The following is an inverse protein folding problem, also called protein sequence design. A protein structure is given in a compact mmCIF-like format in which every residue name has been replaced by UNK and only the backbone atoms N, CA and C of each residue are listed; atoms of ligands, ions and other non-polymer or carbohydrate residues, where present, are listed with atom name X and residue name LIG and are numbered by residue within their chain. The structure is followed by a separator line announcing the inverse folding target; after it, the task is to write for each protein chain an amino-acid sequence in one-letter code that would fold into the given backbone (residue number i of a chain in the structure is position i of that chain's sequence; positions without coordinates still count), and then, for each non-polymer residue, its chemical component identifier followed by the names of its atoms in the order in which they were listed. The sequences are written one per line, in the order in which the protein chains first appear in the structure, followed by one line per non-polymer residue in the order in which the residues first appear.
data_IF_828404593653
#
_entry.id   IF_828404593653
#
_cell.length_a   1.000
_cell.length_b   1.000
_cell.length_c   1.000
_cell.angle_alpha   90.00
_cell.angle_beta   90.00
_cell.angle_gamma   90.00
#
_symmetry.space_group_name_H-M   'P 1'
#
loop_
_entity.id
_entity.type
_entity.pdbx_description
1 polymer ?
#
# COMPACT_ATOMS: atom_id res chain seq x y z
N UNK A 1 30.50 32.08 21.99
CA UNK A 1 30.47 31.02 21.50
C UNK A 1 29.37 30.08 21.41
N UNK A 2 28.40 30.19 20.15
CA UNK A 2 27.26 29.83 20.41
C UNK A 2 27.66 28.62 19.15
N UNK A 3 27.32 26.85 19.81
CA UNK A 3 27.25 26.02 18.98
C UNK A 3 27.53 26.00 17.69
N UNK A 4 28.26 25.23 16.69
CA UNK A 4 27.85 24.90 15.29
C UNK A 4 26.29 24.36 14.92
N UNK A 5 25.75 24.95 14.66
CA UNK A 5 23.91 24.46 13.76
C UNK A 5 24.64 23.08 13.05
N UNK A 6 24.11 21.95 13.72
CA UNK A 6 23.85 20.92 12.74
C UNK A 6 23.01 21.21 11.87
N UNK A 7 23.08 21.97 10.61
CA UNK A 7 21.93 22.41 9.75
C UNK A 7 23.00 21.13 8.70
N UNK A 8 22.01 20.24 7.88
CA UNK A 8 22.34 19.44 7.33
C UNK A 8 21.75 20.35 5.70
N UNK A 9 22.61 20.53 4.34
CA UNK A 9 22.27 21.15 3.35
C UNK A 9 21.22 20.77 2.42
N UNK A 10 20.82 19.63 2.46
CA UNK A 10 19.76 19.18 2.14
C UNK A 10 19.33 17.95 2.83
N UNK A 11 18.05 17.53 3.12
CA UNK A 11 17.41 16.05 3.50
C UNK A 11 17.52 14.84 1.96
N UNK A 12 17.57 15.51 0.96
CA UNK A 12 17.37 14.92 -0.31
C UNK A 12 18.62 14.20 -0.88
N UNK A 13 19.28 13.41 0.05
CA UNK A 13 20.99 12.53 -0.02
C UNK A 13 20.65 10.96 -0.95
N UNK A 14 20.84 11.87 -2.39
CA UNK A 14 20.43 10.86 -3.58
C UNK A 14 21.29 9.37 -3.54
N UNK A 15 22.23 9.43 -3.17
CA UNK A 15 22.99 8.07 -3.22
C UNK A 15 22.21 7.43 -2.03
N UNK A 16 22.23 8.20 -0.99
CA UNK A 16 21.89 6.85 0.50
C UNK A 16 20.52 6.47 0.14
N UNK A 17 19.65 7.51 -0.56
CA UNK A 17 18.24 6.98 -0.67
C UNK A 17 18.26 5.86 -2.12
N UNK A 18 19.23 6.00 -3.24
CA UNK A 18 19.29 4.48 -3.70
C UNK A 18 20.03 3.53 -3.06
N UNK A 19 21.39 3.55 -2.19
CA UNK A 19 21.06 2.79 -1.57
C UNK A 19 20.04 1.76 -0.38
N UNK A 20 19.54 2.50 -0.24
CA UNK A 20 17.84 1.88 0.98
C UNK A 20 17.15 1.45 -0.50
N UNK A 21 16.78 1.94 -1.53
CA UNK A 21 16.02 1.42 -3.00
C UNK A 21 16.63 0.25 -2.93
N UNK A 22 17.94 0.10 -3.54
CA UNK A 22 18.41 -1.18 -3.93
C UNK A 22 18.68 -2.32 -2.55
N UNK A 23 18.88 -2.03 -1.29
CA UNK A 23 18.32 -3.09 -0.10
C UNK A 23 17.52 -3.58 -0.12
N UNK A 24 16.03 -2.52 -0.03
CA UNK A 24 14.80 -3.18 0.33
C UNK A 24 14.69 -4.23 -0.89
N UNK A 25 14.78 -3.95 -2.27
CA UNK A 25 14.58 -4.96 -3.43
C UNK A 25 15.31 -6.22 -2.94
N UNK A 26 16.21 -6.57 -2.27
CA UNK A 26 16.43 -7.73 -1.72
C UNK A 26 15.68 -8.44 -0.11
N UNK A 27 14.81 -7.57 0.33
CA UNK A 27 14.12 -7.77 1.19
C UNK A 27 12.92 -8.94 0.95
N UNK A 28 12.85 -10.28 1.88
CA UNK A 28 11.75 -11.11 1.83
C UNK A 28 10.80 -10.97 2.39
N UNK A 29 9.41 -11.04 2.41
CA UNK A 29 8.83 -11.27 3.35
C UNK A 29 8.77 -12.28 4.91
N UNK A 30 8.88 -12.12 5.84
CA UNK A 30 9.03 -13.41 7.05
C UNK A 30 8.27 -14.52 7.19
N UNK A 31 9.23 -15.09 7.06
CA UNK A 31 8.83 -17.27 7.24
C UNK A 31 7.92 -16.74 8.53
N UNK A 32 6.33 -17.35 8.80
CA UNK A 32 6.25 -17.69 10.05
C UNK A 32 6.95 -18.49 10.87
N UNK A 33 7.51 -18.38 11.87
CA UNK A 33 8.34 -18.79 12.96
C UNK A 33 7.51 -19.65 13.97
N UNK A 34 7.19 -21.01 13.67
CA UNK A 34 6.49 -22.23 14.34
C UNK A 34 7.06 -22.18 15.77
N UNK A 35 8.45 -21.82 15.69
CA UNK A 35 8.86 -22.11 17.15
C UNK A 35 8.56 -21.16 18.27
N UNK A 36 8.12 -19.33 17.83
CA UNK A 36 7.78 -18.50 18.57
C UNK A 36 5.92 -18.57 18.92
N UNK A 37 5.35 -18.36 17.54
CA UNK A 37 3.97 -18.50 17.38
C UNK A 37 3.04 -20.02 17.43
N UNK A 38 3.90 -20.77 16.97
CA UNK A 38 3.48 -22.14 17.08
C UNK A 38 3.38 -23.02 15.68
N UNK A 39 3.17 -24.13 15.68
CA UNK A 39 2.92 -24.68 14.49
C UNK A 39 1.80 -24.37 13.64
N UNK A 40 2.23 -24.84 12.62
CA UNK A 40 1.24 -24.56 11.29
C UNK A 40 0.37 -25.49 11.05
N UNK A 41 -0.98 -25.74 10.84
CA UNK A 41 -1.90 -26.57 10.48
C UNK A 41 -1.81 -27.17 9.18
N UNK A 42 -1.03 -27.90 8.61
CA UNK A 42 -0.92 -27.80 7.12
C UNK A 42 -2.25 -28.46 6.55
N UNK A 43 -3.07 -29.10 6.85
CA UNK A 43 -4.24 -29.51 6.37
C UNK A 43 -4.78 -28.91 6.00
N UNK A 44 -5.13 -27.95 7.57
CA UNK A 44 -5.93 -26.83 6.92
C UNK A 44 -5.77 -25.44 6.48
N UNK A 45 -4.33 -25.65 6.78
CA UNK A 45 -3.76 -24.38 5.04
C UNK A 45 -3.94 -24.59 4.13
N UNK A 46 -3.58 -26.05 3.84
CA UNK A 46 -4.17 -26.82 2.44
C UNK A 46 -5.19 -26.48 1.58
N UNK A 47 -6.40 -26.37 2.96
CA UNK A 47 -7.88 -26.29 2.76
C UNK A 47 -7.93 -24.39 2.04
N UNK A 48 -7.46 -24.05 3.00
CA UNK A 48 -7.04 -22.50 2.92
C UNK A 48 -6.61 -22.13 1.49
N UNK A 49 -5.32 -22.64 0.95
CA UNK A 49 -5.33 -22.82 -0.31
C UNK A 49 -6.25 -22.50 -1.20
N UNK A 50 -7.07 -23.67 -1.19
CA UNK A 50 -7.96 -23.79 -2.66
C UNK A 50 -8.94 -22.63 -1.99
N UNK A 51 -9.19 -22.11 -0.81
CA UNK A 51 -10.07 -20.87 -0.57
C UNK A 51 -9.80 -19.65 -1.24
N UNK A 52 -8.40 -19.34 -1.29
CA UNK A 52 -7.84 -18.20 -1.48
C UNK A 52 -7.36 -17.93 -3.11
N UNK A 53 -7.64 -19.14 -3.75
CA UNK A 53 -7.82 -19.29 -4.78
C UNK A 53 -8.72 -19.07 -5.78
N UNK A 54 -9.82 -19.54 -4.80
CA UNK A 54 -11.30 -18.90 -5.40
C UNK A 54 -11.39 -17.65 -5.26
N UNK A 55 -11.16 -17.23 -4.04
CA UNK A 55 -11.44 -16.10 -3.40
C UNK A 55 -11.00 -14.69 -3.14
N UNK A 56 -9.17 -15.18 -3.40
CA UNK A 56 -8.71 -13.83 -3.36
C UNK A 56 -7.54 -13.52 -4.09
N UNK A 57 -7.16 -15.01 -4.98
CA UNK A 57 -5.53 -14.63 -6.17
C UNK A 57 -6.41 -13.48 -7.12
N UNK A 58 -7.44 -13.63 -7.55
CA UNK A 58 -7.97 -12.38 -8.61
C UNK A 58 -7.33 -11.39 -8.57
N UNK A 59 -7.62 -10.82 -7.40
CA UNK A 59 -7.13 -9.49 -6.72
C UNK A 59 -5.34 -9.52 -6.66
N UNK A 60 -5.24 -10.37 -5.62
CA UNK A 60 -4.00 -10.20 -5.01
C UNK A 60 -3.02 -10.80 -5.39
N UNK A 61 -2.57 -11.69 -6.59
CA UNK A 61 -1.59 -12.43 -6.95
C UNK A 61 -1.86 -11.78 -8.49
N UNK A 62 -0.27 -10.65 -8.42
CA UNK A 62 -0.45 -10.04 -10.08
C UNK A 62 0.13 -11.09 -10.82
N UNK A 63 -0.26 -9.88 -12.37
CA UNK A 63 0.25 -10.59 -13.05
C UNK A 63 1.45 -10.57 -13.39
N UNK A 64 2.41 -11.34 -14.39
CA UNK A 64 3.89 -10.84 -14.19
C UNK A 64 4.29 -10.85 -15.97
N UNK A 65 4.75 -9.66 -16.02
CA UNK A 65 5.11 -9.78 -17.25
C UNK A 65 6.38 -8.52 -17.65
N UNK A 66 6.69 -9.16 -18.73
CA UNK A 66 8.11 -8.72 -18.72
C UNK A 66 8.08 -7.27 -19.50
N UNK A 67 8.97 -6.26 -19.09
CA UNK A 67 8.86 -5.04 -19.39
C UNK A 67 10.36 -4.13 -19.18
N UNK A 68 10.94 -3.64 -20.59
CA UNK A 68 12.37 -2.77 -20.12
C UNK A 68 13.36 -4.08 -19.55
N UNK A 69 13.14 -5.61 -20.26
CA UNK A 69 13.89 -6.54 -19.83
C UNK A 69 14.34 -6.60 -18.52
N UNK A 70 13.34 -6.32 -17.72
CA UNK A 70 12.97 -6.89 -16.21
C UNK A 70 11.30 -7.39 -15.86
N UNK A 71 10.94 -8.46 -15.04
CA UNK A 71 9.76 -8.62 -14.49
C UNK A 71 9.32 -7.90 -13.44
N UNK A 72 7.71 -7.41 -13.81
CA UNK A 72 7.10 -6.43 -13.31
C UNK A 72 5.74 -7.01 -13.14
N UNK A 73 5.65 -6.56 -11.71
CA UNK A 73 4.28 -7.07 -11.17
C UNK A 73 3.15 -6.17 -11.48
N UNK A 74 2.16 -6.63 -11.96
CA UNK A 74 1.10 -5.74 -12.34
C UNK A 74 0.00 -5.70 -11.64
N UNK A 75 0.38 -4.87 -10.63
CA UNK A 75 -0.87 -4.36 -9.51
C UNK A 75 -2.30 -4.55 -9.95
N UNK A 76 -3.29 -4.85 -9.10
CA UNK A 76 -4.91 -4.75 -9.56
C UNK A 76 -4.80 -3.25 -8.58
N UNK A 77 -5.63 -2.16 -9.42
CA UNK A 77 -5.99 -0.96 -8.68
C UNK A 77 -7.90 -1.18 -8.52
N UNK A 78 -8.19 -1.02 -7.20
CA UNK A 78 -9.69 -1.69 -7.55
C UNK A 78 -9.96 -0.18 -6.96
N UNK A 79 -11.12 -0.05 -7.85
CA UNK A 79 -11.92 1.18 -7.72
C UNK A 79 -12.96 1.32 -6.31
N UNK A 80 -13.16 2.41 -5.86
CA UNK A 80 -13.59 2.73 -4.87
C UNK A 80 -15.23 2.18 -4.42
N UNK A 81 -16.01 2.23 -5.95
CA UNK A 81 -17.44 2.04 -5.78
C UNK A 81 -17.40 -0.16 -5.86
N UNK A 82 -15.98 -0.42 -6.23
CA UNK A 82 -16.07 -1.72 -6.07
C UNK A 82 -15.45 -2.68 -4.34
N UNK A 83 -14.37 -1.74 -4.15
CA UNK A 83 -13.72 -2.30 -3.06
C UNK A 83 -14.30 -1.26 -1.73
N UNK A 84 -14.84 -0.45 -1.68
CA UNK A 84 -15.82 0.33 -0.48
C UNK A 84 -15.38 0.58 0.73
N UNK A 85 -14.18 0.43 0.82
CA UNK A 85 -13.20 0.77 1.96
C UNK A 85 -13.30 2.71 2.37
N UNK A 86 -12.59 3.14 2.90
CA UNK A 86 -12.44 4.53 3.44
C UNK A 86 -11.80 5.11 2.15
N UNK A 87 -12.64 6.13 1.57
CA UNK A 87 -12.68 6.76 0.14
C UNK A 87 -11.25 8.20 0.17
N UNK A 88 -10.92 8.45 1.98
CA UNK A 88 -10.27 9.75 2.03
C UNK A 88 -9.06 10.25 1.43
N UNK A 89 -8.34 8.86 1.86
CA UNK A 89 -7.11 9.37 0.94
C UNK A 89 -6.81 9.23 -0.43
N UNK A 90 -7.66 8.09 -0.73
CA UNK A 90 -7.72 7.69 -2.41
C UNK A 90 -8.29 9.47 -3.35
N UNK A 91 -9.53 9.93 -2.77
CA UNK A 91 -10.22 11.04 -3.41
C UNK A 91 -9.67 12.42 -3.20
N UNK A 92 -9.01 12.54 -2.06
CA UNK A 92 -8.40 13.27 -1.91
C UNK A 92 -6.68 13.80 -2.58
N UNK A 93 -5.73 12.31 -3.41
CA UNK A 93 -5.33 12.27 -4.47
C UNK A 93 -6.04 12.60 -5.82
N UNK A 94 -7.17 12.53 -5.85
CA UNK A 94 -7.77 12.31 -7.29
C UNK A 94 -8.53 13.90 -7.31
N UNK A 95 -8.86 14.43 -6.40
CA UNK A 95 -9.96 15.28 -6.28
C UNK A 95 -9.48 16.59 -5.57
N UNK A 96 -8.72 16.41 -5.02
CA UNK A 96 -8.49 18.25 -4.19
C UNK A 96 -7.78 18.74 -5.06
N UNK A 97 -7.72 19.84 -5.28
CA UNK A 97 -7.26 20.99 -6.24
C UNK A 97 -6.94 22.45 -5.24
N UNK A 98 -5.53 22.54 -5.66
CA UNK A 98 -5.02 24.20 -5.22
C UNK A 98 -4.38 24.95 -5.94
N UNK A 99 -4.42 26.11 -5.81
CA UNK A 99 -4.08 27.53 -6.48
C UNK A 99 -1.84 27.23 -6.36
N UNK A 100 -1.78 26.55 -7.81
CA UNK A 100 0.05 26.86 -7.33
C UNK A 100 0.75 27.97 -8.40
N UNK A 101 -0.19 28.83 -8.53
CA UNK A 101 0.14 30.19 -9.55
C UNK A 101 0.89 31.04 -8.73
N UNK A 102 1.34 30.75 -7.33
CA UNK A 102 2.21 31.26 -6.53
C UNK A 102 3.33 31.05 -6.81
N UNK A 103 3.59 29.49 -7.55
CA UNK A 103 4.89 29.08 -7.79
C UNK A 103 5.62 30.21 -9.12
N UNK A 104 4.65 30.49 -9.80
CA UNK A 104 5.18 31.23 -10.83
C UNK A 104 5.40 30.49 -12.20
N UNK A 105 5.35 28.77 -11.89
CA UNK A 105 5.78 27.58 -12.70
C UNK A 105 5.27 28.50 -14.39
N UNK A 106 5.89 28.20 -15.53
CA UNK A 106 5.87 28.13 -16.92
C UNK A 106 5.70 27.06 -17.67
N UNK A 107 4.49 27.00 -17.27
CA UNK A 107 3.79 25.27 -18.60
C UNK A 107 5.03 24.88 -19.60
N UNK A 108 5.28 25.81 -20.07
CA UNK A 108 6.02 25.29 -21.66
C UNK A 108 7.70 24.94 -20.92
N UNK A 109 7.67 25.19 -19.81
CA UNK A 109 9.02 24.33 -19.05
C UNK A 109 8.44 23.26 -17.92
N UNK A 110 7.51 23.35 -18.01
CA UNK A 110 6.89 22.05 -16.60
C UNK A 110 6.44 20.44 -18.33
N UNK A 111 6.11 21.34 -19.62
CA UNK A 111 6.05 20.21 -20.60
C UNK A 111 7.54 19.56 -21.11
N UNK A 112 8.11 20.34 -20.55
CA UNK A 112 9.75 19.87 -20.66
C UNK A 112 10.25 18.47 -19.71
N UNK A 113 9.37 18.97 -18.60
CA UNK A 113 9.88 17.65 -17.10
C UNK A 113 9.67 15.95 -17.44
N UNK A 114 10.23 15.07 -16.74
CA UNK A 114 9.95 13.91 -16.86
C UNK A 114 9.04 13.39 -16.02
N UNK A 115 7.78 14.01 -16.45
CA UNK A 115 6.28 14.01 -15.56
C UNK A 115 5.47 13.29 -16.73
N UNK A 116 4.51 11.74 -16.45
CA UNK A 116 4.06 11.21 -17.10
C UNK A 116 2.81 11.73 -16.27
N UNK A 117 1.49 11.87 -16.80
CA UNK A 117 0.22 12.72 -16.27
C UNK A 117 -0.51 11.26 -16.92
N UNK A 118 -1.39 10.19 -16.14
CA UNK A 118 -2.24 9.81 -16.44
C UNK A 118 -3.63 9.83 -15.90
N UNK A 119 -4.96 10.28 -16.38
CA UNK A 119 -5.11 10.53 -18.09
C UNK A 119 -4.19 11.20 -18.78
N UNK A 120 -3.41 11.81 -19.96
CA UNK A 120 -2.86 12.28 -20.75
C UNK A 120 -4.09 13.90 -20.54
N UNK A 121 -3.33 15.05 -20.48
CA UNK A 121 -4.07 15.72 -20.67
C UNK A 121 -4.90 16.01 -21.94
N UNK A 122 -6.04 16.56 -22.14
CA UNK A 122 -6.68 17.16 -23.41
C UNK A 122 -6.82 18.40 -23.13
N UNK A 123 -6.13 18.76 -22.46
CA UNK A 123 -6.33 20.69 -21.66
C UNK A 123 -4.73 21.33 -21.29
N UNK A 124 -4.36 22.57 -21.62
CA UNK A 124 -3.37 22.95 -20.79
C UNK A 124 -3.53 22.85 -19.43
N UNK A 125 -2.38 22.82 -18.57
CA UNK A 125 -2.48 22.53 -16.92
C UNK A 125 -2.94 24.14 -16.63
N UNK A 126 -3.86 23.79 -16.27
CA UNK A 126 -4.68 24.96 -14.63
C UNK A 126 -3.68 25.33 -13.73
N UNK A 127 -2.69 26.25 -13.36
CA UNK A 127 -1.76 26.34 -12.38
C UNK A 127 -3.20 26.91 -11.17
N UNK A 128 -3.96 27.51 -11.41
CA UNK A 128 -5.15 27.45 -9.93
C UNK A 128 -6.46 26.52 -9.55
N UNK A 129 -5.84 25.60 -10.45
CA UNK A 129 -6.86 24.17 -10.34
C UNK A 129 -5.84 22.74 -10.34
N UNK A 130 -4.39 22.91 -10.11
CA UNK A 130 -3.54 22.11 -9.83
C UNK A 130 -4.13 20.67 -8.96
N UNK A 131 -4.20 19.34 -9.43
CA UNK A 131 -4.49 17.95 -8.29
C UNK A 131 -3.52 18.04 -7.53
N UNK A 132 -3.61 17.54 -6.06
CA UNK A 132 -2.75 17.20 -5.36
C UNK A 132 -1.31 15.79 -6.15
N UNK A 133 -2.27 14.87 -7.13
CA UNK A 133 -1.23 14.25 -7.80
C UNK A 133 -0.47 15.28 -8.95
N UNK A 134 -0.95 16.37 -9.75
CA UNK A 134 -0.27 16.97 -10.77
C UNK A 134 0.41 17.71 -9.64
N UNK A 135 0.31 18.20 -8.81
CA UNK A 135 1.17 19.10 -8.32
C UNK A 135 2.46 18.34 -7.58
N UNK A 136 2.30 17.35 -6.79
CA UNK A 136 2.89 16.61 -6.42
C UNK A 136 4.12 15.97 -7.21
N UNK A 137 4.01 15.53 -8.71
CA UNK A 137 4.73 15.20 -9.60
C UNK A 137 5.32 16.35 -10.21
N UNK A 138 5.41 17.12 -10.42
CA UNK A 138 6.27 18.64 -10.98
C UNK A 138 6.57 18.99 -9.82
N UNK A 139 6.18 19.09 -8.40
CA UNK A 139 7.16 19.55 -7.01
C UNK A 139 8.33 18.07 -7.23
N UNK A 140 8.30 16.84 -7.44
CA UNK A 140 9.00 15.82 -7.63
C UNK A 140 10.12 16.40 -8.41
N UNK A 141 9.65 17.12 -9.51
CA UNK A 141 10.33 16.77 -11.24
C UNK A 141 11.32 18.40 -10.62
N UNK A 142 10.62 18.91 -10.18
CA UNK A 142 11.92 19.99 -9.50
C UNK A 142 13.41 19.73 -8.36
N UNK A 143 12.62 19.14 -7.68
CA UNK A 143 13.16 18.54 -6.41
C UNK A 143 14.42 17.25 -6.79
N UNK A 144 13.52 16.72 -7.74
CA UNK A 144 14.77 15.88 -8.54
C UNK A 144 16.49 16.75 -9.11
N UNK A 145 15.24 16.96 -10.58
CA UNK A 145 16.58 18.09 -11.07
C UNK A 145 17.38 18.77 -10.21
N UNK A 146 17.30 19.32 -9.01
CA UNK A 146 18.05 20.10 -7.83
C UNK A 146 19.15 19.09 -7.69
N UNK A 147 18.26 17.81 -6.72
CA UNK A 147 19.02 16.88 -6.30
C UNK A 147 20.33 16.63 -7.11
N UNK A 148 19.71 15.85 -8.16
CA UNK A 148 20.90 15.22 -8.62
C UNK A 148 21.71 16.15 -9.73
N UNK A 149 21.53 16.98 -9.88
CA UNK A 149 22.94 18.52 -10.00
C UNK A 149 23.73 18.59 -8.73
N UNK A 150 23.04 18.55 -7.82
CA UNK A 150 23.65 18.84 -6.69
C UNK A 150 24.74 17.57 -6.25
N UNK A 151 23.95 16.67 -6.66
CA UNK A 151 24.18 14.81 -6.37
C UNK A 151 25.78 14.79 -7.32
N UNK A 152 25.70 15.66 -8.62
CA UNK A 152 26.63 15.31 -9.65
C UNK A 152 26.32 14.10 -10.54
N UNK A 153 25.06 13.66 -10.27
CA UNK A 153 24.46 12.80 -11.11
C UNK A 153 24.89 12.73 -12.53
N UNK A 154 25.35 11.98 -13.23
CA UNK A 154 25.49 12.17 -14.87
C UNK A 154 24.51 11.93 -15.83
N UNK A 155 24.23 11.92 -16.41
CA UNK A 155 23.29 11.34 -17.74
C UNK A 155 23.29 9.88 -17.93
N UNK A 156 23.87 9.44 -17.62
CA UNK A 156 24.54 8.31 -17.93
C UNK A 156 24.04 7.11 -16.43
N UNK A 157 24.06 7.53 -15.69
CA UNK A 157 23.53 7.25 -14.26
C UNK A 157 22.16 7.36 -13.86
N UNK A 158 21.67 8.67 -14.43
CA UNK A 158 20.63 8.83 -14.22
C UNK A 158 19.30 7.95 -14.62
N UNK A 159 19.31 7.15 -15.53
CA UNK A 159 18.07 6.12 -15.57
C UNK A 159 18.27 5.45 -14.71
N UNK A 160 19.20 4.84 -14.47
CA UNK A 160 19.05 3.48 -12.82
C UNK A 160 18.28 4.27 -11.37
N UNK A 161 18.96 5.61 -11.44
CA UNK A 161 18.49 6.38 -10.33
C UNK A 161 16.88 6.36 -10.50
N UNK A 162 16.50 6.55 -11.67
CA UNK A 162 15.21 7.13 -12.33
C UNK A 162 14.23 5.95 -12.26
N UNK A 163 14.83 4.73 -11.45
CA UNK A 163 13.84 3.43 -11.27
C UNK A 163 13.71 2.26 -12.87
N UNK A 164 14.65 2.45 -13.34
CA UNK A 164 15.14 1.97 -15.06
C UNK A 164 13.90 2.87 -15.98
N UNK A 165 14.68 4.07 -15.79
CA UNK A 165 14.60 5.30 -16.45
C UNK A 165 12.90 5.59 -16.24
N UNK A 166 12.15 5.16 -16.05
CA UNK A 166 10.75 5.77 -15.44
C UNK A 166 10.59 6.93 -15.90
N UNK A 167 9.29 7.39 -16.46
CA UNK A 167 8.77 8.69 -15.62
C UNK A 167 8.27 9.25 -14.71
N UNK A 168 8.73 10.04 -13.71
CA UNK A 168 7.92 10.54 -12.40
C UNK A 168 6.61 10.23 -13.12
N UNK A 169 5.78 9.27 -12.87
CA UNK A 169 4.30 8.67 -13.39
C UNK A 169 3.37 8.75 -12.47
N UNK A 170 1.21 9.65 -12.50
CA UNK A 170 0.84 10.11 -11.62
C UNK A 170 -0.52 9.45 -12.57
N UNK A 171 -1.43 8.87 -11.71
CA UNK A 171 -2.60 8.56 -11.62
C UNK A 171 -3.30 8.91 -10.45
N UNK A 172 -5.05 10.12 -10.91
CA UNK A 172 -5.96 10.08 -10.58
C UNK A 172 -6.85 9.71 -9.91
N UNK A 173 -6.31 8.32 -9.60
CA UNK A 173 -7.62 7.55 -9.32
C UNK A 173 -8.19 7.24 -8.17
N UNK A 174 -9.42 7.18 -8.00
CA UNK A 174 -9.99 6.86 -6.80
C UNK A 174 -10.21 5.71 -6.77
N UNK A 175 -8.91 4.72 -6.12
CA UNK A 175 -8.78 3.36 -6.18
C UNK A 175 -7.45 3.13 -4.85
N UNK A 176 -7.63 1.69 -5.14
CA UNK A 176 -6.61 1.16 -3.95
C UNK A 176 -6.07 0.11 -4.65
N UNK A 177 -4.51 -0.46 -4.49
CA UNK A 177 -3.76 -1.12 -4.97
C UNK A 177 -3.79 -2.63 -4.36
N UNK A 178 -4.61 -3.72 -4.88
CA UNK A 178 -4.71 -4.99 -4.09
C UNK A 178 -2.76 -5.26 -3.93
N UNK A 179 -2.64 -5.10 -2.69
CA UNK A 179 -1.07 -5.71 -2.60
C UNK A 179 -1.09 -7.09 -2.94
N UNK A 180 0.17 -7.74 -3.07
CA UNK A 180 0.19 -9.34 -2.71
C UNK A 180 0.29 -9.24 -1.15
N UNK A 181 -0.01 -10.94 -0.61
CA UNK A 181 -0.52 -10.80 0.33
C UNK A 181 1.05 -12.07 1.09
N UNK A 182 1.62 -12.32 0.55
CA UNK A 182 3.04 -13.13 1.22
C UNK A 182 3.44 -11.86 2.02
N UNK A 183 3.71 -12.54 3.41
CA UNK A 183 4.12 -12.12 4.66
C UNK A 183 2.98 -10.79 5.47
N UNK A 184 1.69 -11.05 4.66
CA UNK A 184 0.70 -10.17 5.37
C UNK A 184 0.18 -10.37 6.80
N UNK A 185 0.38 -11.38 7.06
CA UNK A 185 0.34 -11.92 8.60
C UNK A 185 1.15 -10.96 9.83
N UNK A 186 2.37 -10.51 9.17
CA UNK A 186 3.48 -9.81 9.98
C UNK A 186 2.94 -8.29 9.94
N UNK A 187 2.02 -7.83 9.13
CA UNK A 187 1.90 -6.49 8.67
C UNK A 187 0.14 -5.48 9.91
N UNK A 188 -0.05 -6.45 10.51
CA UNK A 188 -1.20 -5.41 10.89
C UNK A 188 -1.21 -4.03 11.85
N UNK A 189 -1.59 -3.43 11.66
CA UNK A 189 -3.49 -3.24 11.61
C UNK A 189 -3.71 -3.45 10.07
N UNK A 190 -4.72 -3.80 9.03
CA UNK A 190 -5.14 -3.94 8.24
C UNK A 190 -5.73 -2.89 7.40
N UNK A 191 -6.13 -3.51 5.66
CA UNK A 191 -6.61 -1.96 4.78
C UNK A 191 -5.54 -0.85 5.22
N UNK A 192 -6.06 0.09 4.46
CA UNK A 192 -5.33 1.23 3.64
C UNK A 192 -4.95 2.15 4.78
N UNK A 193 -6.19 2.43 5.82
CA UNK A 193 -5.56 3.07 7.30
C UNK A 193 -5.65 2.70 8.44
N UNK A 194 -5.55 1.45 8.02
CA UNK A 194 -5.08 0.14 9.60
C UNK A 194 -6.21 0.51 10.71
N UNK A 195 -7.37 0.60 9.88
CA UNK A 195 -8.66 0.49 10.69
C UNK A 195 -9.83 -1.23 11.27
N UNK A 196 -8.83 -2.10 10.47
CA UNK A 196 -9.45 -3.52 11.28
C UNK A 196 -8.00 -4.25 11.95
N UNK A 197 -8.17 -5.09 12.88
CA UNK A 197 -6.85 -4.89 13.56
C UNK A 197 -6.25 -6.32 13.26
N UNK A 198 -7.17 -7.25 13.21
CA UNK A 198 -6.80 -8.90 12.79
C UNK A 198 -7.01 -9.13 11.37
N UNK A 199 -6.71 -10.34 10.78
CA UNK A 199 -7.05 -10.58 9.53
C UNK A 199 -8.14 -11.17 9.58
N UNK A 200 -8.57 -11.79 10.73
CA UNK A 200 -9.64 -12.45 11.09
C UNK A 200 -10.82 -11.74 10.96
N UNK A 201 -10.73 -10.35 11.60
CA UNK A 201 -11.65 -9.44 11.33
C UNK A 201 -11.62 -8.96 9.97
N UNK A 202 -10.88 -8.47 9.51
CA UNK A 202 -10.66 -8.12 7.84
C UNK A 202 -11.79 -9.91 7.24
N UNK A 203 -11.39 -10.59 7.52
CA UNK A 203 -11.96 -11.52 6.69
C UNK A 203 -13.34 -12.45 7.42
N UNK A 204 -14.11 -11.41 8.69
CA UNK A 204 -15.23 -10.91 8.82
C UNK A 204 -16.26 -10.54 8.62
N UNK A 205 -17.78 -10.20 8.26
CA UNK A 205 -18.66 -9.36 7.87
C UNK A 205 -17.98 -8.11 8.76
N UNK A 206 -18.69 -6.92 7.90
CA UNK A 206 -17.96 -5.72 8.50
C UNK A 206 -18.87 -5.45 9.66
N UNK A 207 -20.48 -5.80 10.01
CA UNK A 207 -21.01 -5.30 11.58
C UNK A 207 -19.87 -6.31 12.77
N UNK A 208 -19.54 -7.32 12.60
CA UNK A 208 -19.02 -8.34 13.04
C UNK A 208 -17.79 -7.47 13.56
N UNK A 209 -16.94 -6.58 13.00
CA UNK A 209 -15.59 -5.87 12.93
C UNK A 209 -15.66 -4.62 14.00
N UNK A 210 -14.47 -4.63 14.63
CA UNK A 210 -14.69 -3.77 15.96
C UNK A 210 -14.87 -2.32 15.34
N UNK A 211 -15.42 -1.21 16.10
CA UNK A 211 -15.90 -0.14 15.62
C UNK A 211 -14.79 0.68 16.44
N UNK A 212 -14.32 0.36 17.37
CA UNK A 212 -13.53 1.06 18.76
C UNK A 212 -12.37 0.23 18.89
N UNK A 213 -11.13 0.48 19.10
CA UNK A 213 -10.28 -0.27 19.93
C UNK A 213 -8.91 0.48 19.87
N UNK A 214 -8.18 -0.21 20.34
CA UNK A 214 -6.93 0.37 21.17
C UNK A 214 -5.16 0.26 20.19
N UNK A 215 -4.59 0.92 20.12
CA UNK A 215 -3.35 0.95 19.26
C UNK A 215 -2.18 1.68 20.08
N UNK A 216 -0.68 0.73 19.63
CA UNK A 216 0.30 1.04 20.35
C UNK A 216 0.76 0.19 20.72
N UNK A 217 0.36 -1.25 20.88
CA UNK A 217 1.03 -2.32 21.21
C UNK A 217 1.80 -2.72 20.60
N UNK A 218 2.84 -3.77 21.19
CA UNK A 218 3.53 -4.70 20.29
C UNK A 218 3.19 -5.97 20.20
N UNK A 219 2.19 -6.21 21.45
CA UNK A 219 1.64 -8.00 21.60
C UNK A 219 0.87 -8.24 20.36
N UNK A 220 1.36 -9.09 20.26
CA UNK A 220 1.28 -10.15 18.60
C UNK A 220 0.01 -10.76 19.08
N UNK A 221 -1.22 -11.06 18.80
CA UNK A 221 -2.27 -12.06 19.16
C UNK A 221 -1.97 -13.69 17.37
N UNK A 222 -1.14 -14.46 17.71
CA UNK A 222 -0.63 -15.63 16.53
C UNK A 222 -2.16 -16.01 16.21
N UNK A 223 -3.17 -16.09 17.10
CA UNK A 223 -4.77 -16.57 16.92
C UNK A 223 -4.97 -16.27 15.70
N UNK A 224 -5.35 -14.79 15.66
CA UNK A 224 -6.50 -13.96 14.84
C UNK A 224 -5.86 -13.05 13.82
N UNK A 225 -4.16 -13.32 13.78
CA UNK A 225 -2.89 -12.55 12.32
C UNK A 225 -3.35 -10.80 12.97
N UNK A 226 -2.84 -10.66 14.19
CA UNK A 226 -3.14 -8.89 14.33
C UNK A 226 -2.36 -8.71 15.64
N UNK A 227 -2.62 -7.37 16.24
CA UNK A 227 -2.35 -7.23 17.30
C UNK A 227 -3.38 -7.07 18.15
N UNK A 228 -3.28 -7.22 19.53
CA UNK A 228 -4.00 -7.12 20.81
C UNK A 228 -5.04 -5.64 20.69
N UNK A 229 -5.67 -5.91 21.14
CA UNK A 229 -6.71 -4.46 20.88
C UNK A 229 -7.36 -4.00 22.16
N UNK A 230 -7.16 -4.64 23.59
CA UNK A 230 -7.43 -4.33 24.96
C UNK A 230 -6.68 -2.75 25.38
N UNK A 231 -7.33 -2.03 26.61
CA UNK A 231 -6.50 -1.12 27.01
C UNK A 231 -5.76 -0.61 27.55
N UNK A 232 -4.72 -0.46 27.35
CA UNK A 232 -2.85 -0.37 28.07
C UNK A 232 -2.96 0.81 28.41
N UNK A 233 -1.95 1.38 29.17
CA UNK A 233 -1.40 2.91 29.61
C UNK A 233 -0.66 3.33 28.51
N UNK A 234 -1.11 4.86 28.16
CA UNK A 234 -0.88 5.53 26.99
C UNK A 234 -1.51 4.72 25.29
N UNK A 235 -2.06 3.96 25.70
CA UNK A 235 -2.71 3.47 24.44
C UNK A 235 -3.65 4.46 23.98
N UNK A 236 -3.44 4.45 22.12
CA UNK A 236 -4.47 5.57 21.65
C UNK A 236 -5.79 4.82 21.21
N UNK A 237 -6.95 5.40 21.64
CA UNK A 237 -8.19 4.81 20.71
C UNK A 237 -8.27 5.62 19.52
N UNK A 238 -8.41 4.12 18.42
CA UNK A 238 -9.01 4.35 17.29
C UNK A 238 -10.29 4.37 17.29
N UNK A 239 -11.22 5.05 16.28
CA UNK A 239 -12.59 5.15 16.68
C UNK A 239 -12.64 5.07 14.80
N UNK A 240 -13.22 4.15 14.32
CA UNK A 240 -13.82 3.94 12.96
C UNK A 240 -15.01 4.66 12.60
N UNK A 241 -15.27 5.61 13.43
CA UNK A 241 -16.53 6.63 12.66
C UNK A 241 -16.22 7.54 12.43
N UNK A 242 -14.58 8.09 13.25
CA UNK A 242 -13.80 9.24 12.64
C UNK A 242 -13.82 9.12 10.69
N UNK A 243 -14.00 10.77 9.99
CA UNK A 243 -13.60 10.40 8.76
C UNK A 243 -12.09 10.32 8.14
N UNK A 244 -12.30 9.07 7.48
CA UNK A 244 -10.37 8.83 7.22
C UNK A 244 -10.18 7.42 8.00
N UNK A 245 -11.17 7.14 9.01
CA UNK A 245 -10.38 5.77 9.95
C UNK A 245 -11.83 4.71 8.93
N UNK A 246 -12.71 5.12 8.70
CA UNK A 246 -14.09 4.09 7.99
C UNK A 246 -13.08 2.68 8.06
N UNK A 247 -13.60 1.40 9.09
CA UNK A 247 -13.54 0.23 8.72
C UNK A 247 -14.01 -0.67 7.23
N UNK A 248 -15.08 0.06 6.49
CA UNK A 248 -15.90 -0.10 5.20
C UNK A 248 -15.21 -0.92 4.87
N UNK A 249 -16.28 -1.77 3.62
CA UNK A 249 -15.73 -2.87 2.54
C UNK A 249 -14.53 -3.85 2.73
N UNK A 250 -14.05 -4.04 1.54
CA UNK A 250 -12.91 -5.49 1.70
C UNK A 250 -14.03 -6.65 2.36
N UNK A 251 -15.57 -6.77 1.99
CA UNK A 251 -16.58 -7.61 2.54
C UNK A 251 -16.70 -9.09 1.96
N UNK A 252 -16.67 -9.94 2.57
CA UNK A 252 -17.21 -11.01 1.93
C UNK A 252 -18.44 -11.52 2.55
N UNK A 253 -19.75 -10.96 1.83
CA UNK A 253 -21.24 -11.30 2.06
C UNK A 253 -22.04 -11.64 0.34
N UNK A 254 -22.75 -12.57 1.15
CA UNK A 254 -23.63 -12.80 0.09
C UNK A 254 -24.33 -11.98 -0.83
N UNK A 255 -24.56 -11.66 -1.89
CA UNK A 255 -25.48 -10.37 -2.10
C UNK A 255 -24.70 -10.35 -3.87
N UNK A 256 -24.76 -9.23 -4.54
CA UNK A 256 -24.74 -8.58 -5.25
C UNK A 256 -23.03 -7.77 -4.86
N UNK A 257 -21.90 -7.95 -5.61
CA UNK A 257 -21.18 -7.36 -5.57
C UNK A 257 -20.86 -5.71 -6.01
N UNK A 258 -19.87 -5.18 -5.28
CA UNK A 258 -19.92 -4.09 -5.66
C UNK A 258 -20.07 -3.32 -3.60
N UNK A 259 -20.09 -1.89 -3.90
CA UNK A 259 -20.11 -0.77 -2.81
C UNK A 259 -19.21 -1.56 -1.34
N UNK A 260 -18.19 -2.29 -1.75
CA UNK A 260 -17.87 -3.10 -0.61
C UNK A 260 -17.77 -4.27 -0.55
N UNK A 261 -18.83 -5.00 -1.55
CA UNK A 261 -19.43 -6.37 -0.90
C UNK A 261 -18.02 -7.21 -2.53
N UNK A 262 -16.84 -7.52 -2.22
CA UNK A 262 -16.56 -8.62 -2.76
C UNK A 262 -15.91 -10.05 -3.33
N UNK A 263 -16.63 -10.53 -2.49
CA UNK A 263 -16.67 -12.02 -2.30
C UNK A 263 -18.54 -12.62 -1.67
N UNK A 264 -18.66 -13.84 -1.88
CA UNK A 264 -19.58 -14.76 -0.86
C UNK A 264 -19.11 -14.57 0.48
N UNK A 265 -20.34 -14.88 1.21
CA UNK A 265 -20.39 -15.00 2.73
C UNK A 265 -19.29 -16.04 3.09
N UNK A 266 -18.11 -15.56 3.70
CA UNK A 266 -17.09 -16.95 4.44
C UNK A 266 -17.70 -17.26 5.85
N UNK A 267 -18.16 -18.84 5.58
CA UNK A 267 -18.15 -19.28 6.66
C UNK A 267 -16.98 -19.66 7.99
N UNK A 268 -17.40 -19.38 9.46
CA UNK A 268 -16.39 -19.30 10.20
C UNK A 268 -15.18 -20.30 9.79
N UNK A 269 -15.04 -21.41 9.81
CA UNK A 269 -14.31 -22.72 9.31
C UNK A 269 -13.59 -22.35 8.27
N UNK A 270 -14.03 -21.37 6.97
CA UNK A 270 -13.28 -21.04 5.94
C UNK A 270 -12.38 -20.13 6.20
N UNK A 271 -12.55 -18.87 7.18
CA UNK A 271 -11.96 -17.76 7.57
C UNK A 271 -11.04 -18.24 8.28
N UNK A 272 -11.12 -19.34 9.53
CA UNK A 272 -9.88 -19.88 10.18
C UNK A 272 -8.73 -21.04 9.04
N UNK A 273 -9.54 -21.48 8.10
CA UNK A 273 -8.73 -21.93 6.55
C UNK A 273 -7.90 -20.95 6.28
N UNK A 274 -8.37 -19.80 5.72
CA UNK A 274 -7.35 -18.75 5.12
C UNK A 274 -6.48 -18.28 6.05
N UNK A 275 -6.43 -17.91 7.61
CA UNK A 275 -5.47 -17.58 8.15
C UNK A 275 -4.67 -18.68 8.36
N UNK A 276 -4.66 -19.61 8.34
CA UNK A 276 -3.91 -20.67 8.43
C UNK A 276 -2.67 -20.84 6.78
N UNK A 277 -3.31 -20.74 5.75
CA UNK A 277 -2.52 -20.47 5.03
C UNK A 277 -1.96 -19.37 4.87
N UNK A 278 -2.49 -17.91 4.96
CA UNK A 278 -1.69 -16.75 4.99
C UNK A 278 -0.99 -16.60 5.83
N UNK A 279 -0.11 -17.62 6.69
CA UNK A 279 0.78 -17.73 7.43
C UNK A 279 1.90 -17.84 6.74
N UNK A 280 1.76 -18.87 5.73
CA UNK A 280 2.74 -19.91 4.49
C UNK A 280 2.98 -19.46 3.47
N UNK A 281 1.93 -18.58 3.09
CA UNK A 281 1.67 -17.95 1.40
C UNK A 281 3.02 -17.46 1.08
N UNK A 282 3.63 -17.15 0.27
CA UNK A 282 5.05 -17.41 -0.50
C UNK A 282 6.28 -17.67 0.63
N UNK A 283 6.24 -18.48 1.09
CA UNK A 283 7.32 -19.11 2.03
C UNK A 283 7.26 -20.25 1.85
N UNK A 284 8.60 -20.95 2.58
CA UNK A 284 9.11 -22.22 2.21
C UNK A 284 7.88 -23.62 3.04
N UNK A 285 7.45 -23.22 3.95
CA UNK A 285 6.21 -23.71 4.54
C UNK A 285 5.07 -24.17 3.45
N UNK A 286 4.61 -23.66 2.37
CA UNK A 286 3.58 -23.74 1.21
C UNK A 286 3.74 -24.94 0.42
N UNK A 287 5.54 -25.15 0.10
CA UNK A 287 5.63 -26.20 -0.42
C UNK A 287 5.37 -27.21 -0.06
N UNK A 288 5.24 -27.67 1.33
CA UNK A 288 5.06 -28.40 2.23
C UNK A 288 3.49 -28.99 2.55
N UNK A 289 2.58 -28.19 1.90
CA UNK A 289 1.15 -28.71 2.13
C UNK A 289 0.66 -30.05 1.63
N UNK A 290 -0.64 -30.77 1.80
CA UNK A 290 -0.70 -31.85 1.26
C UNK A 290 -1.39 -31.05 -0.23
#
# INVERSE_FOLDING_TARGET
MLSSRYSYPSSVRVRDLNTIEETLQHLKPPTWPEDLLGAVDKPLAAQGRALFTENCAGCHVPKVTEANGRPVQQLNMIALDIIGTDPGAASNIADQRYDLSALQWDPAELAKLNVELHPAPTEPLDLHKMSVAQGLAYVTAFVEAHAYRAAGVTPTERPRLDGFGLPIGVRELRAYKARPLAGVWATPPFLHNGSVPTIYQLLSPQDERATTFYKGTFEYDPRHLGYRTEAFPNAFVFDTRITGNHNSGHEFRDGQRGNGVIGRALQPQERWALLEYLKVLGGPLEQQLP
#
